data_IF_170917048681
#
_entry.id   IF_170917048681
#
_cell.length_a   1.000
_cell.length_b   1.000
_cell.length_c   1.000
_cell.angle_alpha   90.00
_cell.angle_beta   90.00
_cell.angle_gamma   90.00
#
_symmetry.space_group_name_H-M   'P 1'
#
loop_
_entity.id
_entity.type
_entity.pdbx_description
1 polymer ?
#
# COMPACT_ATOMS: atom_id res chain seq x y z
N UNK A 1 4.87 -8.68 -28.17
CA UNK A 1 5.65 -7.15 -28.04
C UNK A 1 5.63 -5.75 -28.43
N UNK A 2 4.61 -5.10 -27.32
CA UNK A 2 3.81 -4.24 -27.69
C UNK A 2 3.42 -2.93 -26.65
N UNK A 3 3.74 -3.58 -25.27
CA UNK A 3 3.45 -2.55 -24.61
C UNK A 3 4.52 -2.14 -23.87
N UNK A 4 5.53 -1.80 -24.52
CA UNK A 4 6.31 -0.75 -23.49
C UNK A 4 6.80 0.26 -24.33
N UNK A 5 6.24 0.73 -25.76
CA UNK A 5 5.99 1.62 -26.61
C UNK A 5 4.82 2.36 -25.72
N UNK A 6 3.94 2.38 -25.40
CA UNK A 6 2.78 3.16 -24.79
C UNK A 6 3.40 3.17 -23.53
N UNK A 7 3.87 2.44 -22.56
CA UNK A 7 4.29 3.46 -21.56
C UNK A 7 5.01 4.51 -21.75
N UNK A 8 6.13 4.14 -22.14
CA UNK A 8 7.03 5.11 -22.56
C UNK A 8 6.48 6.96 -23.11
N UNK A 9 5.19 6.60 -24.14
CA UNK A 9 4.68 7.44 -24.62
C UNK A 9 3.41 8.31 -23.26
N UNK A 10 3.25 7.80 -22.49
CA UNK A 10 2.05 7.96 -21.14
C UNK A 10 2.91 8.69 -20.44
N UNK A 11 4.44 8.57 -19.87
CA UNK A 11 4.76 9.26 -19.29
C UNK A 11 5.38 10.43 -19.55
N UNK A 12 6.18 10.30 -21.10
CA UNK A 12 6.11 11.42 -21.73
C UNK A 12 5.04 12.25 -21.85
N UNK A 13 4.23 12.26 -21.90
CA UNK A 13 2.80 13.08 -22.07
C UNK A 13 2.61 13.54 -20.67
N UNK A 14 2.52 12.83 -19.36
CA UNK A 14 2.63 13.17 -18.41
C UNK A 14 3.35 14.29 -17.53
N UNK A 15 4.91 14.33 -18.15
CA UNK A 15 6.04 15.01 -18.17
C UNK A 15 5.47 16.34 -18.92
N UNK A 16 5.29 16.16 -19.99
CA UNK A 16 4.80 17.39 -20.48
C UNK A 16 3.58 18.16 -20.07
N UNK A 17 2.51 17.30 -19.58
CA UNK A 17 1.10 18.17 -19.04
C UNK A 17 1.84 18.70 -17.42
N UNK A 18 2.75 18.40 -16.79
CA UNK A 18 2.82 18.82 -15.33
C UNK A 18 4.07 19.84 -15.77
N UNK A 19 4.64 20.21 -16.92
CA UNK A 19 5.21 21.05 -16.91
C UNK A 19 4.58 22.25 -17.81
N UNK A 20 3.62 22.13 -18.18
CA UNK A 20 2.58 23.10 -18.76
C UNK A 20 1.85 23.78 -17.35
N UNK A 21 1.41 22.49 -16.55
CA UNK A 21 0.51 22.77 -15.55
C UNK A 21 1.64 23.63 -14.46
N UNK A 22 3.13 23.84 -14.18
CA UNK A 22 4.10 24.66 -13.70
C UNK A 22 4.04 26.31 -14.59
N UNK A 23 4.12 25.97 -15.41
CA UNK A 23 3.92 27.41 -16.04
C UNK A 23 2.66 28.13 -15.91
N UNK A 24 1.66 27.41 -16.19
CA UNK A 24 0.01 27.97 -15.74
C UNK A 24 0.16 28.37 -14.74
N UNK A 25 1.07 27.62 -13.52
CA UNK A 25 0.47 27.84 -11.88
C UNK A 25 1.46 29.21 -12.11
N UNK A 26 2.98 29.37 -12.54
CA UNK A 26 3.69 30.39 -12.01
C UNK A 26 3.34 32.01 -12.85
N UNK A 27 2.34 31.89 -13.42
CA UNK A 27 1.96 32.86 -14.54
C UNK A 27 0.54 33.23 -13.55
N UNK A 28 -0.13 32.59 -12.99
CA UNK A 28 -1.84 32.96 -12.36
C UNK A 28 -0.97 33.46 -10.54
N UNK A 29 0.21 32.54 -10.02
CA UNK A 29 0.41 32.79 -8.77
C UNK A 29 1.39 34.60 -8.65
N UNK A 30 2.11 34.63 -9.74
CA UNK A 30 2.17 36.16 -10.13
C UNK A 30 1.28 37.24 -10.25
N UNK A 31 -0.03 37.11 -10.50
CA UNK A 31 -1.26 37.94 -10.25
C UNK A 31 -1.76 38.16 -9.11
N UNK A 32 -1.21 37.55 -8.33
CA UNK A 32 -2.60 37.38 -6.85
C UNK A 32 -1.69 38.48 -5.77
N UNK A 33 -2.25 39.16 -4.83
CA UNK A 33 -1.59 40.19 -4.32
C UNK A 33 -2.03 38.96 -2.42
N UNK A 34 -1.02 38.76 -1.91
CA UNK A 34 0.60 38.91 -2.63
C UNK A 34 0.74 38.27 -3.31
N UNK A 35 2.23 38.29 -3.75
CA UNK A 35 2.45 37.77 -4.91
C UNK A 35 2.61 36.08 -4.11
N UNK A 36 2.05 35.33 -4.92
CA UNK A 36 2.66 33.56 -4.54
C UNK A 36 3.95 33.33 -4.74
N UNK A 37 4.67 32.60 -4.04
CA UNK A 37 6.24 31.81 -4.48
C UNK A 37 6.16 30.94 -5.90
N UNK A 38 6.92 30.78 -6.96
CA UNK A 38 7.01 30.56 -8.17
C UNK A 38 7.59 28.83 -7.78
N UNK A 39 6.85 27.71 -8.56
CA UNK A 39 7.44 26.58 -8.51
C UNK A 39 8.38 25.81 -9.73
N UNK A 40 9.35 25.26 -9.42
CA UNK A 40 10.16 24.62 -10.13
C UNK A 40 10.12 23.69 -10.41
N UNK A 41 10.66 22.91 -11.81
CA UNK A 41 10.33 21.06 -12.28
C UNK A 41 11.42 20.29 -11.18
N UNK A 42 12.56 21.08 -10.71
CA UNK A 42 13.54 20.25 -9.51
C UNK A 42 12.55 20.64 -8.27
N UNK A 43 11.36 21.24 -8.10
CA UNK A 43 10.76 21.09 -6.59
C UNK A 43 9.72 20.27 -7.08
N UNK A 44 9.35 20.05 -7.97
CA UNK A 44 8.05 19.31 -8.41
C UNK A 44 9.13 17.73 -8.30
N UNK A 45 9.63 17.25 -8.82
CA UNK A 45 10.70 16.06 -8.77
C UNK A 45 11.31 15.70 -7.11
N UNK A 46 11.52 16.83 -6.19
CA UNK A 46 11.50 16.55 -4.85
C UNK A 46 10.13 16.38 -3.98
N UNK A 47 9.06 16.87 -4.54
CA UNK A 47 7.65 16.27 -3.98
C UNK A 47 7.26 15.57 -4.86
N UNK A 48 7.40 14.89 -5.83
CA UNK A 48 7.09 13.76 -6.14
C UNK A 48 7.44 12.09 -5.53
N UNK A 49 8.59 12.42 -5.26
CA UNK A 49 9.02 11.01 -4.48
C UNK A 49 9.10 11.07 -2.90
N UNK A 50 8.61 12.10 -2.84
CA UNK A 50 7.74 11.96 -1.03
C UNK A 50 6.26 11.70 -1.23
N UNK A 51 5.62 11.30 -0.34
CA UNK A 51 4.43 11.82 -0.04
C UNK A 51 3.99 12.53 0.40
N UNK A 52 4.35 13.71 0.01
CA UNK A 52 3.92 15.36 0.61
C UNK A 52 2.95 15.98 -0.58
N UNK A 53 2.04 15.94 -0.71
CA UNK A 53 0.71 17.30 -1.38
C UNK A 53 1.31 18.72 -0.29
N UNK A 54 2.50 19.13 -1.14
CA UNK A 54 2.44 20.80 -0.32
C UNK A 54 1.93 21.47 -0.81
N UNK A 55 1.18 21.15 -2.26
CA UNK A 55 0.46 21.95 -3.38
C UNK A 55 -1.18 22.80 -2.43
N UNK A 56 -1.19 22.00 -1.18
CA UNK A 56 -2.11 22.71 -0.39
C UNK A 56 -2.21 23.12 0.62
N UNK A 57 -0.56 23.87 0.48
CA UNK A 57 0.31 25.08 1.58
C UNK A 57 -0.23 26.53 0.94
N UNK A 58 -1.08 26.41 -0.07
CA UNK A 58 -1.42 28.24 -0.80
C UNK A 58 -2.78 28.21 -0.17
N UNK A 59 -3.22 27.35 0.89
CA UNK A 59 -5.10 27.41 1.49
C UNK A 59 -4.92 27.65 2.88
N UNK A 60 -4.52 28.93 2.96
CA UNK A 60 -4.44 29.82 4.62
C UNK A 60 -3.91 29.02 5.77
N UNK A 61 -3.79 27.57 6.10
CA UNK A 61 -3.48 27.54 7.18
C UNK A 61 -1.68 26.40 7.01
N UNK A 62 -0.89 27.44 7.41
CA UNK A 62 0.35 26.89 7.37
C UNK A 62 0.93 25.86 8.16
N UNK A 63 0.51 24.65 7.78
CA UNK A 63 0.91 23.21 7.88
C UNK A 63 2.68 23.13 8.05
N UNK A 64 3.03 23.89 7.56
CA UNK A 64 4.55 23.55 7.10
C UNK A 64 5.16 24.09 8.98
N UNK A 65 4.69 24.70 10.00
CA UNK A 65 5.21 25.05 10.93
C UNK A 65 5.02 24.45 11.79
N UNK A 66 3.92 23.22 11.31
CA UNK A 66 3.84 22.26 12.21
C UNK A 66 5.10 21.12 12.33
N UNK A 67 5.37 20.54 13.18
CA UNK A 67 6.48 19.88 13.52
C UNK A 67 6.62 18.34 13.06
N UNK A 68 5.35 17.80 12.93
CA UNK A 68 4.77 16.87 12.09
C UNK A 68 5.07 17.04 10.69
N UNK A 69 4.97 18.18 10.30
CA UNK A 69 5.10 18.47 8.57
C UNK A 69 6.66 18.96 8.33
N UNK A 70 7.64 18.96 9.21
CA UNK A 70 8.85 18.61 8.50
C UNK A 70 9.52 17.36 8.61
N UNK A 71 9.70 17.40 6.96
CA UNK A 71 10.51 16.05 6.24
C UNK A 71 11.12 15.15 7.09
N UNK A 72 11.90 15.20 7.94
CA UNK A 72 13.11 14.04 9.16
C UNK A 72 12.04 13.86 10.10
N UNK A 73 10.92 14.86 10.65
CA UNK A 73 10.33 14.41 11.20
C UNK A 73 9.35 13.10 10.80
N UNK A 74 8.77 13.57 9.36
CA UNK A 74 7.96 12.47 9.27
C UNK A 74 8.90 11.09 8.77
N UNK A 75 9.83 10.99 8.28
CA UNK A 75 10.73 10.27 8.35
C UNK A 75 10.90 8.81 9.08
N UNK A 76 11.01 9.83 10.41
CA UNK A 76 11.49 9.09 12.11
C UNK A 76 10.16 8.86 12.20
N UNK A 77 9.23 9.58 12.17
CA UNK A 77 7.56 8.55 12.29
C UNK A 77 7.63 7.50 11.61
N UNK A 78 7.58 7.77 10.46
CA UNK A 78 7.53 6.42 9.36
C UNK A 78 7.53 5.20 9.55
N UNK A 79 9.01 5.11 10.18
CA UNK A 79 10.14 3.96 10.49
C UNK A 79 9.73 3.92 12.07
N UNK A 80 9.19 5.13 12.86
CA UNK A 80 8.46 4.00 14.22
C UNK A 80 7.20 3.78 14.02
N UNK A 81 6.34 4.21 13.18
CA UNK A 81 5.12 3.29 12.91
C UNK A 81 5.26 1.96 12.08
N UNK A 82 6.40 1.91 11.55
CA UNK A 82 7.06 1.25 10.75
C UNK A 82 7.37 -0.67 12.19
N UNK A 83 7.63 -0.09 12.46
CA UNK A 83 8.05 -0.73 14.43
C UNK A 83 6.98 -0.95 15.12
N UNK A 84 5.88 -0.07 14.85
CA UNK A 84 5.08 -0.36 15.65
C UNK A 84 4.39 -1.88 14.84
N UNK A 85 3.79 -1.15 13.98
CA UNK A 85 3.11 -2.27 13.27
C UNK A 85 3.80 -3.87 12.82
N UNK A 86 5.06 -3.61 12.54
CA UNK A 86 5.51 -4.52 12.82
C UNK A 86 5.74 -5.51 13.94
N UNK A 87 5.66 -5.38 15.32
CA UNK A 87 5.10 -5.56 16.72
C UNK A 87 3.92 -6.08 16.68
N UNK A 88 2.85 -5.21 16.08
CA UNK A 88 1.23 -5.58 16.22
C UNK A 88 1.62 -6.98 15.41
N UNK A 89 2.08 -7.09 13.98
CA UNK A 89 1.99 -7.92 13.18
C UNK A 89 2.67 -9.55 13.62
N UNK A 90 3.22 -9.75 14.02
CA UNK A 90 4.30 -10.80 15.06
C UNK A 90 3.15 -11.20 16.03
N UNK A 91 2.42 -10.17 16.94
CA UNK A 91 1.17 -10.72 17.65
C UNK A 91 -0.02 -11.44 16.89
N UNK A 92 -0.34 -10.64 16.11
CA UNK A 92 -0.91 -11.29 15.01
C UNK A 92 -1.11 -12.71 14.17
N UNK A 93 0.50 -12.97 13.97
CA UNK A 93 1.02 -14.13 13.42
C UNK A 93 1.01 -15.20 14.14
N UNK A 94 1.21 -14.63 15.72
CA UNK A 94 1.05 -15.81 16.86
C UNK A 94 -0.04 -16.56 16.65
N UNK A 95 -1.20 -15.94 17.11
CA UNK A 95 -2.75 -15.81 16.87
C UNK A 95 -3.26 -16.67 15.30
N UNK A 96 -2.63 -16.17 14.12
CA UNK A 96 -2.81 -16.86 13.32
C UNK A 96 -2.37 -18.30 12.88
N UNK A 97 -1.22 -18.28 13.26
CA UNK A 97 -0.12 -19.70 13.12
C UNK A 97 -0.89 -21.02 14.54
N UNK A 98 -1.57 -20.74 15.45
CA UNK A 98 -2.09 -21.46 16.37
C UNK A 98 -3.82 -21.42 15.09
N UNK A 99 -4.59 -20.98 14.78
CA UNK A 99 -6.05 -20.71 14.76
C UNK A 99 -5.34 -21.68 12.88
N UNK A 100 -4.37 -21.73 12.96
CA UNK A 100 -4.20 -22.50 11.03
C UNK A 100 -4.02 -24.11 11.77
N UNK A 101 -2.80 -24.08 12.69
CA UNK A 101 -2.45 -25.52 13.69
C UNK A 101 -4.20 -25.83 14.08
N UNK A 102 -4.97 -25.45 14.79
CA UNK A 102 -6.15 -25.99 15.22
C UNK A 102 -7.18 -26.41 14.04
N UNK A 103 -7.39 -25.36 12.70
CA UNK A 103 -7.72 -25.85 11.42
C UNK A 103 -7.36 -26.78 11.15
N UNK A 104 -6.22 -27.49 10.78
CA UNK A 104 -5.06 -28.76 10.07
C UNK A 104 -5.84 -29.63 10.77
N UNK A 105 -5.77 -29.40 12.23
CA UNK A 105 -5.93 -30.68 12.74
C UNK A 105 -7.55 -31.31 13.18
N UNK A 106 -8.33 -30.09 13.47
CA UNK A 106 -9.77 -30.46 13.05
C UNK A 106 -10.23 -30.74 11.85
N UNK A 107 -9.47 -30.14 10.18
CA UNK A 107 -10.03 -31.27 9.30
C UNK A 107 -9.12 -32.60 9.25
N UNK A 108 -8.53 -33.25 9.57
CA UNK A 108 -8.08 -34.44 9.84
C UNK A 108 -9.15 -35.27 10.42
N UNK A 109 -9.42 -34.66 11.50
CA UNK A 109 -10.24 -35.40 12.46
C UNK A 109 -11.40 -35.56 11.26
N UNK A 110 -12.17 -34.41 11.26
CA UNK A 110 -13.07 -34.79 10.32
C UNK A 110 -13.16 -35.56 8.68
N UNK A 111 -11.73 -35.56 8.48
CA UNK A 111 -11.67 -36.40 7.42
C UNK A 111 -11.66 -38.17 8.02
N UNK A 112 -10.63 -38.55 9.15
CA UNK A 112 -10.80 -39.59 9.25
C UNK A 112 -12.09 -39.83 9.79
N UNK A 113 -12.79 -39.35 10.78
CA UNK A 113 -14.61 -39.49 10.62
C UNK A 113 -14.67 -39.83 9.77
N UNK A 114 -15.52 -38.99 8.68
CA UNK A 114 -15.91 -39.01 7.49
C UNK A 114 -15.76 -40.62 6.89
N UNK A 115 -14.16 -40.77 6.95
CA UNK A 115 -14.02 -42.38 6.19
C UNK A 115 -14.42 -43.08 7.16
N UNK A 116 -14.44 -43.17 8.83
CA UNK A 116 -15.06 -44.24 9.42
C UNK A 116 -16.49 -44.58 9.27
N UNK A 117 -17.22 -43.54 9.08
CA UNK A 117 -18.18 -43.21 8.86
C UNK A 117 -18.86 -43.88 7.16
N UNK A 118 -18.02 -43.55 6.66
CA UNK A 118 -18.41 -44.02 5.25
C UNK A 118 -18.19 -45.53 5.10
N UNK A 119 -17.27 -46.07 6.02
CA UNK A 119 -16.64 -47.40 5.94
C UNK A 119 -17.91 -48.45 6.74
N UNK A 120 -19.05 -48.00 7.38
CA UNK A 120 -20.10 -48.45 7.58
C UNK A 120 -21.54 -48.50 6.04
N UNK A 121 -21.19 -47.67 5.82
CA UNK A 121 -22.03 -47.49 4.35
C UNK A 121 -21.84 -47.60 3.04
N UNK A 122 -20.89 -47.42 2.89
CA UNK A 122 -20.32 -47.27 1.33
C UNK A 122 -18.08 -47.83 1.37
N UNK A 123 -18.19 -49.06 1.81
CA UNK A 123 -16.54 -49.34 1.86
C UNK A 123 -16.05 -49.34 0.97
N UNK A 124 -16.15 -49.44 -0.14
CA UNK A 124 -15.20 -49.51 -1.75
C UNK A 124 -14.82 -48.23 -1.68
N UNK A 125 -15.61 -46.98 -1.90
CA UNK A 125 -15.17 -45.66 -1.15
C UNK A 125 -14.80 -45.00 0.02
N UNK A 126 -15.22 -45.48 0.87
CA UNK A 126 -13.79 -45.48 2.22
C UNK A 126 -12.62 -45.91 2.01
N UNK A 127 -12.35 -47.08 1.52
CA UNK A 127 -11.04 -47.49 0.98
C UNK A 127 -9.91 -46.58 -0.12
N UNK A 128 -10.85 -46.19 -1.10
CA UNK A 128 -10.27 -45.24 -2.28
C UNK A 128 -9.72 -43.76 -1.27
N UNK A 129 -10.39 -43.38 -0.66
CA UNK A 129 -10.39 -42.35 -0.19
C UNK A 129 -9.46 -42.07 1.18
N UNK A 130 -8.69 -43.15 1.55
CA UNK A 130 -8.20 -43.59 2.82
C UNK A 130 -6.66 -43.85 2.02
N UNK A 131 -7.06 -44.21 0.61
CA UNK A 131 -5.35 -44.27 -0.11
C UNK A 131 -4.80 -42.94 -0.43
N UNK A 132 -6.10 -42.26 -0.56
CA UNK A 132 -5.29 -40.72 -1.07
C UNK A 132 -4.87 -39.45 -0.21
N UNK A 133 -5.62 -39.76 0.93
CA UNK A 133 -5.59 -38.62 1.71
C UNK A 133 -4.97 -39.53 3.09
#
# INVERSE_FOLDING_TARGET
MSDMGTISKGLQCRSEAIRKAIIRYNIQASKLVPSCPTISWKDIVKYTSLAEFDLLCSAGDDVHECVWARPAIREAMGKVFKLCRAKEEITRLGIKIQCLQTTIHDKEVEITQTITDLHQSLPELAFELQHRY
#
